data_IF_482918380574
#
_entry.id   IF_482918380574
#
_cell.length_a   1.000
_cell.length_b   1.000
_cell.length_c   1.000
_cell.angle_alpha   90.00
_cell.angle_beta   90.00
_cell.angle_gamma   90.00
#
_symmetry.space_group_name_H-M   'P 1'
#
loop_
_entity.id
_entity.type
_entity.pdbx_description
1 polymer ?
#
# COMPACT_ATOMS: atom_id res chain seq x y z
N UNK A 1 16.11 -17.56 5.99
CA UNK A 1 16.19 -16.62 5.16
C UNK A 1 15.00 -16.30 4.75
N UNK A 2 13.51 -16.89 4.80
CA UNK A 2 12.44 -16.34 4.17
C UNK A 2 11.62 -14.79 4.88
N UNK A 3 12.35 -14.51 5.81
CA UNK A 3 11.95 -13.40 6.74
C UNK A 3 12.77 -12.27 6.69
N UNK A 4 14.20 -12.59 5.98
CA UNK A 4 15.01 -11.45 6.37
C UNK A 4 14.38 -10.13 5.64
N UNK A 5 14.19 -10.22 4.15
CA UNK A 5 13.48 -9.19 3.38
C UNK A 5 12.56 -8.53 4.61
N UNK A 6 11.62 -9.16 5.09
CA UNK A 6 10.73 -8.62 5.76
C UNK A 6 11.10 -7.63 7.10
N UNK A 7 11.94 -8.35 7.86
CA UNK A 7 12.84 -7.59 8.91
C UNK A 7 13.52 -6.61 8.35
N UNK A 8 14.36 -6.48 7.06
CA UNK A 8 15.03 -5.34 6.88
C UNK A 8 14.14 -3.97 6.66
N UNK A 9 12.59 -4.19 5.69
CA UNK A 9 11.66 -3.33 5.69
C UNK A 9 11.02 -3.00 6.95
N UNK A 10 10.95 -3.90 7.86
CA UNK A 10 10.51 -3.15 9.14
C UNK A 10 11.14 -2.09 9.87
N UNK A 11 12.62 -2.20 9.90
CA UNK A 11 13.49 -1.61 9.95
C UNK A 11 13.89 -0.40 9.49
N UNK A 12 13.66 -0.44 8.43
CA UNK A 12 13.45 0.72 7.68
C UNK A 12 12.59 1.79 7.57
N UNK A 13 11.02 1.13 8.09
CA UNK A 13 9.97 1.85 8.12
C UNK A 13 9.99 2.07 9.55
N UNK A 14 10.83 1.58 10.70
CA UNK A 14 10.72 1.92 11.80
C UNK A 14 11.84 3.22 12.03
N UNK A 15 12.77 3.04 11.45
CA UNK A 15 14.09 4.18 10.97
C UNK A 15 13.41 5.43 10.39
N UNK A 16 11.97 5.59 10.36
CA UNK A 16 11.71 6.59 9.64
C UNK A 16 11.32 6.59 8.50
N UNK A 17 11.18 5.61 7.48
CA UNK A 17 10.92 5.56 5.94
C UNK A 17 9.14 5.96 5.79
N UNK A 18 9.00 6.98 5.18
CA UNK A 18 7.86 7.53 5.26
C UNK A 18 7.11 6.38 3.95
N UNK A 19 5.99 5.73 3.89
CA UNK A 19 5.52 4.72 2.98
C UNK A 19 3.77 5.83 2.31
N UNK A 20 3.82 6.74 3.19
CA UNK A 20 2.66 8.03 3.00
C UNK A 20 2.40 8.47 1.28
N UNK A 21 3.31 8.49 0.88
CA UNK A 21 3.59 8.96 -0.46
C UNK A 21 3.36 8.35 -1.48
N UNK A 22 3.25 6.73 -1.29
CA UNK A 22 2.97 5.66 -2.26
C UNK A 22 1.57 5.23 -2.37
N UNK A 23 1.01 5.45 -0.69
CA UNK A 23 -0.41 5.38 -1.11
C UNK A 23 -1.31 6.19 -1.58
N UNK A 24 -1.61 6.29 -3.22
CA UNK A 24 -2.51 7.12 -3.96
C UNK A 24 -4.22 7.09 -3.08
N UNK A 25 -4.48 5.71 -3.12
CA UNK A 25 -5.93 5.73 -2.59
C UNK A 25 -6.26 4.83 -0.92
N UNK A 26 -6.97 5.31 -0.27
CA UNK A 26 -7.86 5.24 0.72
C UNK A 26 -9.20 4.96 0.82
N UNK A 27 -9.67 3.69 0.60
CA UNK A 27 -10.92 3.05 0.21
C UNK A 27 -11.90 2.16 1.25
N UNK A 28 -12.68 2.36 1.29
CA UNK A 28 -13.51 1.26 2.38
C UNK A 28 -13.50 0.40 1.71
N UNK A 29 -14.12 -1.15 2.50
CA UNK A 29 -13.77 -2.62 1.82
C UNK A 29 -14.97 -2.56 0.82
N UNK A 30 -16.38 -2.15 0.98
CA UNK A 30 -17.68 -1.81 -0.09
C UNK A 30 -17.48 -1.45 -1.27
N UNK A 31 -15.95 -0.40 -1.18
CA UNK A 31 -15.38 0.50 -2.61
C UNK A 31 -14.70 -0.40 -3.30
N UNK A 32 -14.57 -1.33 -3.14
CA UNK A 32 -13.51 -2.26 -3.56
C UNK A 32 -13.47 -2.59 -4.93
N UNK A 33 -14.48 -2.37 -5.83
CA UNK A 33 -14.62 -2.39 -7.49
C UNK A 33 -13.58 -0.96 -7.81
N UNK A 34 -14.12 0.54 -7.35
CA UNK A 34 -13.61 1.48 -7.67
C UNK A 34 -11.75 1.16 -7.54
N UNK A 35 -11.34 0.79 -6.65
CA UNK A 35 -9.97 0.60 -6.23
C UNK A 35 -9.18 -0.65 -7.14
N UNK A 36 -9.92 -1.58 -7.87
CA UNK A 36 -9.48 -2.32 -8.70
C UNK A 36 -9.42 -1.19 -10.11
N UNK A 37 -10.37 -0.79 -10.40
CA UNK A 37 -10.49 0.12 -11.42
C UNK A 37 -9.51 1.19 -11.45
N UNK A 38 -9.05 2.10 -10.59
CA UNK A 38 -8.12 2.83 -9.93
C UNK A 38 -6.91 2.40 -10.31
N UNK A 39 -6.73 0.96 -10.12
CA UNK A 39 -5.00 0.15 -10.39
C UNK A 39 -5.00 -0.24 -12.13
N UNK A 40 -6.60 -0.61 -12.52
CA UNK A 40 -6.26 -0.76 -13.88
C UNK A 40 -6.13 0.35 -14.90
N UNK A 41 -6.46 1.88 -14.52
CA UNK A 41 -6.33 2.32 -14.97
C UNK A 41 -5.19 2.91 -15.48
N UNK A 42 -4.03 2.85 -14.52
CA UNK A 42 -2.25 3.24 -14.65
C UNK A 42 -2.42 4.81 -13.75
N UNK A 43 -3.50 4.80 -13.15
CA UNK A 43 -3.45 6.32 -12.53
C UNK A 43 -3.30 6.49 -10.62
N UNK A 44 -2.54 4.80 -10.11
CA UNK A 44 -2.66 4.62 -8.90
C UNK A 44 -1.37 3.69 -8.38
N UNK A 45 -0.65 4.36 -7.27
CA UNK A 45 0.21 3.72 -7.29
C UNK A 45 0.14 2.83 -5.85
N UNK A 46 -0.51 2.60 -4.98
CA UNK A 46 -1.04 1.83 -3.97
C UNK A 46 -2.24 2.13 -3.67
N UNK A 47 -3.08 1.02 -4.07
CA UNK A 47 -4.65 1.33 -3.06
C UNK A 47 -4.82 0.37 -1.64
N UNK A 48 -4.75 0.72 -0.25
CA UNK A 48 -5.18 0.24 0.55
C UNK A 48 -6.74 0.70 1.02
N UNK A 49 -6.95 -0.89 1.09
CA UNK A 49 -8.82 -1.36 1.97
C UNK A 49 -8.53 -0.97 2.71
N UNK A 50 -9.46 0.00 3.56
CA UNK A 50 -10.50 -0.16 5.51
C UNK A 50 -11.51 -0.86 5.28
N UNK A 51 -11.46 -1.82 6.63
CA UNK A 51 -12.58 -3.15 6.47
C UNK A 51 -13.65 -2.57 7.75
#
# INVERSE_FOLDING_TARGET
EMFETWYKMIAFVQGGLDLSPVITHRIRIDEFRDGFEAMRSGNSGKVVMDW
#
